data_IF_155913118728
#
_entry.id   IF_155913118728
#
_cell.length_a   1.000
_cell.length_b   1.000
_cell.length_c   1.000
_cell.angle_alpha   90.00
_cell.angle_beta   90.00
_cell.angle_gamma   90.00
#
_symmetry.space_group_name_H-M   'P 1'
#
loop_
_entity.id
_entity.type
_entity.pdbx_description
1 polymer ?
#
# COMPACT_ATOMS: atom_id res chain seq x y z
N UNK A 1 -14.76 -41.43 -48.82
CA UNK A 1 -13.02 -41.57 -48.23
C UNK A 1 -12.75 -40.21 -46.69
N UNK A 2 -13.10 -40.78 -45.71
CA UNK A 2 -12.56 -39.99 -44.40
C UNK A 2 -10.92 -39.62 -44.22
N UNK A 3 -10.68 -38.31 -44.18
CA UNK A 3 -9.29 -37.96 -43.66
C UNK A 3 -9.25 -38.12 -42.07
N UNK A 4 -8.02 -39.24 -41.48
CA UNK A 4 -7.86 -38.90 -40.53
C UNK A 4 -7.63 -37.34 -39.90
N UNK A 5 -8.36 -36.74 -38.76
CA UNK A 5 -7.76 -35.55 -38.27
C UNK A 5 -6.42 -35.81 -37.18
N UNK A 6 -5.52 -34.88 -37.19
CA UNK A 6 -4.27 -34.27 -37.07
C UNK A 6 -4.21 -35.33 -35.14
N UNK A 7 -2.92 -35.42 -35.23
CA UNK A 7 -3.46 -35.87 -33.26
C UNK A 7 -3.39 -34.84 -32.53
N UNK A 8 -4.29 -34.75 -31.34
CA UNK A 8 -4.35 -33.90 -30.49
C UNK A 8 -3.06 -33.09 -29.84
N UNK A 9 -2.39 -31.93 -29.54
CA UNK A 9 -1.14 -31.46 -29.08
C UNK A 9 -1.42 -31.85 -27.29
N UNK A 10 -0.51 -32.28 -26.63
CA UNK A 10 -0.85 -32.51 -25.54
C UNK A 10 -0.61 -31.47 -24.49
N UNK A 11 -1.85 -31.88 -23.72
CA UNK A 11 -2.53 -30.67 -22.85
C UNK A 11 -0.94 -30.06 -22.39
N UNK A 12 -1.53 -28.46 -22.48
CA UNK A 12 -0.20 -27.90 -21.80
C UNK A 12 0.01 -27.54 -20.44
N UNK A 13 0.68 -28.01 -19.71
CA UNK A 13 0.85 -27.86 -18.06
C UNK A 13 0.35 -26.78 -17.98
N UNK A 14 -0.56 -26.37 -16.57
CA UNK A 14 -0.97 -25.47 -16.10
C UNK A 14 0.19 -24.91 -15.92
N UNK A 15 0.80 -23.56 -16.36
CA UNK A 15 1.64 -22.64 -15.87
C UNK A 15 1.32 -21.99 -14.14
N UNK A 16 1.51 -22.93 -13.23
CA UNK A 16 1.70 -22.61 -11.64
C UNK A 16 1.60 -21.15 -11.81
N UNK A 17 0.91 -20.06 -11.09
CA UNK A 17 0.62 -18.63 -11.78
C UNK A 17 1.91 -17.80 -10.87
N UNK A 18 2.42 -18.53 -9.95
CA UNK A 18 3.46 -18.17 -9.11
C UNK A 18 4.50 -19.24 -8.85
N UNK A 19 5.77 -18.70 -9.99
CA UNK A 19 7.09 -19.63 -9.51
C UNK A 19 7.44 -18.90 -8.81
N UNK A 20 8.57 -19.86 -7.62
CA UNK A 20 9.45 -19.23 -6.45
C UNK A 20 10.52 -18.40 -7.25
N UNK A 21 10.89 -19.16 -8.18
CA UNK A 21 12.22 -18.71 -9.56
C UNK A 21 11.56 -16.93 -9.59
N UNK A 22 10.51 -16.99 -9.85
CA UNK A 22 10.12 -15.66 -10.72
C UNK A 22 10.31 -14.60 -9.05
N UNK A 23 9.48 -14.82 -7.93
CA UNK A 23 8.90 -14.08 -6.89
C UNK A 23 10.45 -14.02 -6.37
N UNK A 24 11.26 -14.86 -5.90
CA UNK A 24 12.84 -15.39 -5.72
C UNK A 24 13.60 -13.59 -6.49
N UNK A 25 13.65 -13.66 -7.84
CA UNK A 25 14.23 -12.83 -8.51
C UNK A 25 13.22 -11.47 -8.16
N UNK A 26 11.79 -11.30 -8.36
CA UNK A 26 11.29 -10.15 -8.10
C UNK A 26 11.47 -9.38 -6.84
N UNK A 27 12.11 -10.14 -5.96
CA UNK A 27 12.57 -9.92 -4.36
C UNK A 27 13.77 -9.41 -4.74
N UNK A 28 14.83 -9.82 -5.17
CA UNK A 28 15.74 -9.20 -5.34
C UNK A 28 16.31 -7.89 -6.23
N UNK A 29 14.92 -7.35 -7.24
CA UNK A 29 15.25 -6.41 -7.87
C UNK A 29 15.33 -4.86 -6.47
N UNK A 30 16.67 -4.62 -7.48
CA UNK A 30 16.52 -2.93 -6.55
C UNK A 30 15.30 -2.08 -5.96
N UNK A 31 15.23 -1.30 -5.23
CA UNK A 31 14.53 -0.30 -5.09
C UNK A 31 13.57 0.15 -6.25
N UNK A 32 14.54 1.00 -6.81
CA UNK A 32 14.43 1.79 -8.33
C UNK A 32 13.38 0.86 -9.11
N UNK A 33 14.38 -0.01 -9.42
CA UNK A 33 13.69 -1.34 -10.46
C UNK A 33 12.43 -1.77 -9.80
N UNK A 34 11.87 -1.86 -8.69
CA UNK A 34 10.50 -2.66 -8.31
C UNK A 34 9.55 -0.99 -8.32
N UNK A 35 9.97 0.48 -8.08
CA UNK A 35 9.07 1.39 -8.29
C UNK A 35 9.27 1.22 -9.61
N UNK A 36 10.03 1.52 -10.93
CA UNK A 36 9.82 1.75 -12.63
C UNK A 36 8.93 0.91 -12.65
N UNK A 37 8.76 -0.99 -12.41
CA UNK A 37 7.75 -1.94 -12.54
C UNK A 37 6.56 -1.38 -12.16
N UNK A 38 6.36 -1.17 -10.86
CA UNK A 38 5.13 -0.80 -10.10
C UNK A 38 4.56 0.34 -11.34
N UNK A 39 4.83 1.31 -11.43
CA UNK A 39 4.18 2.77 -12.50
C UNK A 39 4.22 2.07 -13.34
N UNK A 40 5.01 1.06 -14.13
CA UNK A 40 4.17 -0.07 -15.38
C UNK A 40 3.04 -0.48 -15.27
N UNK A 41 2.87 -1.51 -14.14
CA UNK A 41 1.85 -1.87 -13.85
C UNK A 41 0.55 -1.25 -13.41
N UNK A 42 0.41 0.19 -12.74
CA UNK A 42 -0.30 0.45 -12.59
C UNK A 42 -1.01 1.16 -14.28
N UNK A 43 -0.14 1.83 -14.81
CA UNK A 43 -0.58 2.49 -16.25
C UNK A 43 -1.27 0.92 -17.07
N UNK A 44 -0.97 0.14 -17.08
CA UNK A 44 -1.72 -1.16 -17.72
C UNK A 44 -2.99 -1.60 -17.13
N UNK A 45 -2.39 -1.58 -15.63
CA UNK A 45 -3.98 -1.56 -15.06
C UNK A 45 -5.13 -0.77 -15.08
N UNK A 46 -4.58 1.02 -15.29
CA UNK A 46 -5.67 1.55 -15.37
C UNK A 46 -6.29 1.95 -16.79
N UNK A 47 -5.55 1.14 -17.94
CA UNK A 47 -5.87 0.87 -18.95
C UNK A 47 -7.00 -0.22 -19.13
N UNK A 48 -6.62 -1.47 -18.64
CA UNK A 48 -7.36 -2.58 -18.41
C UNK A 48 -9.08 -2.05 -17.63
N UNK A 49 -8.66 -1.55 -16.75
CA UNK A 49 -9.91 -0.30 -16.08
C UNK A 49 -10.76 0.13 -16.80
N UNK A 50 -10.13 0.87 -17.64
CA UNK A 50 -10.66 1.49 -19.13
C UNK A 50 -11.37 1.12 -19.76
N UNK A 51 -10.87 -0.61 -20.23
CA UNK A 51 -11.60 -1.23 -21.42
C UNK A 51 -12.59 -1.84 -20.71
N UNK A 52 -12.49 -2.16 -19.43
CA UNK A 52 -13.68 -3.04 -18.59
C UNK A 52 -15.05 -2.03 -18.75
N UNK A 53 -14.37 -0.54 -18.25
CA UNK A 53 -15.91 0.14 -18.25
C UNK A 53 -16.33 0.83 -19.63
N UNK A 54 -15.78 0.41 -21.22
CA UNK A 54 -15.58 0.59 -22.15
C UNK A 54 -17.36 -1.21 -22.84
N UNK A 55 -16.34 -2.04 -21.96
CA UNK A 55 -17.85 -3.48 -22.08
C UNK A 55 -18.46 -3.24 -21.56
N UNK A 56 -19.08 -2.75 -20.74
CA UNK A 56 -19.81 -2.59 -19.43
C UNK A 56 -20.65 -1.42 -20.20
N UNK A 57 -20.32 -0.21 -20.58
CA UNK A 57 -20.95 0.71 -21.41
C UNK A 57 -21.45 0.10 -22.70
N UNK A 58 -21.07 -0.66 -23.69
CA UNK A 58 -21.21 -1.33 -24.83
C UNK A 58 -20.66 -2.48 -24.95
N UNK A 59 -21.43 -3.46 -24.80
CA UNK A 59 -20.73 -4.66 -25.00
C UNK A 59 -20.94 -5.48 -26.15
N UNK A 60 -21.76 -4.70 -27.11
CA UNK A 60 -21.45 -4.91 -28.45
C UNK A 60 -20.50 -4.59 -29.57
N UNK A 61 -19.89 -3.23 -29.46
CA UNK A 61 -18.70 -2.31 -29.52
C UNK A 61 -17.39 -3.11 -28.66
N UNK A 62 -17.65 -3.01 -27.91
CA UNK A 62 -16.41 -3.73 -26.92
C UNK A 62 -16.48 -5.02 -26.40
N UNK A 63 -16.33 -5.80 -27.47
CA UNK A 63 -16.51 -7.81 -26.61
C UNK A 63 -15.74 -8.29 -25.78
N UNK A 64 -14.73 -7.19 -25.70
CA UNK A 64 -13.42 -7.99 -24.32
C UNK A 64 -13.97 -7.69 -23.26
N UNK A 65 -14.18 -8.18 -22.02
CA UNK A 65 -14.72 -7.69 -20.93
C UNK A 65 -13.33 -7.16 -19.99
N UNK A 66 -12.15 -7.19 -20.77
CA UNK A 66 -11.30 -6.54 -19.86
C UNK A 66 -10.37 -7.74 -19.16
N UNK A 67 -9.07 -8.09 -19.27
CA UNK A 67 -8.18 -8.78 -18.19
C UNK A 67 -8.16 -8.15 -16.75
N UNK A 68 -7.91 -9.47 -15.78
CA UNK A 68 -7.74 -9.00 -14.51
C UNK A 68 -6.22 -7.82 -14.17
N UNK A 69 -6.61 -7.53 -13.14
CA UNK A 69 -5.18 -6.60 -12.33
C UNK A 69 -4.08 -7.22 -12.47
N UNK A 70 -3.15 -6.35 -13.03
CA UNK A 70 -1.82 -7.10 -12.30
C UNK A 70 -1.45 -6.73 -10.88
N UNK A 71 -0.92 -7.77 -10.25
CA UNK A 71 -0.61 -7.06 -8.47
C UNK A 71 0.85 -6.68 -8.66
N UNK A 72 1.01 -5.48 -7.86
CA UNK A 72 2.29 -4.64 -7.58
C UNK A 72 3.22 -5.45 -6.79
N UNK A 73 4.81 -5.59 -7.33
CA UNK A 73 6.16 -6.09 -6.92
C UNK A 73 5.64 -5.21 -5.36
N UNK A 74 5.98 -6.42 -4.14
CA UNK A 74 6.03 -5.78 -3.00
C UNK A 74 7.20 -5.28 -2.77
N UNK A 75 7.29 -4.10 -1.97
CA UNK A 75 8.23 -3.64 -1.65
C UNK A 75 8.91 -3.34 0.13
N UNK A 76 9.57 -3.84 0.56
CA UNK A 76 10.04 -4.10 2.15
C UNK A 76 9.82 -2.51 2.78
N UNK A 77 9.72 -3.22 4.19
CA UNK A 77 8.48 -2.36 5.03
C UNK A 77 9.93 -1.44 5.13
N UNK A 78 11.55 -1.24 5.28
CA UNK A 78 13.10 -0.76 5.10
C UNK A 78 12.91 0.73 3.95
N UNK A 79 12.37 -0.01 3.06
CA UNK A 79 12.59 0.90 1.85
C UNK A 79 11.18 2.05 1.58
N UNK A 80 10.30 1.48 2.45
CA UNK A 80 8.66 2.06 2.71
C UNK A 80 9.39 3.19 3.75
N UNK A 81 9.34 3.06 4.59
CA UNK A 81 9.94 3.90 5.48
C UNK A 81 11.54 5.50 4.97
N UNK A 82 12.12 4.27 4.53
CA UNK A 82 13.22 5.22 3.70
C UNK A 82 12.31 6.55 3.02
N UNK A 83 11.67 5.99 1.77
CA UNK A 83 10.44 6.42 1.01
C UNK A 83 9.85 7.56 1.69
N UNK A 84 9.78 7.52 3.02
CA UNK A 84 9.06 8.57 3.69
C UNK A 84 9.75 10.06 3.97
N UNK A 85 11.18 9.17 3.93
CA UNK A 85 12.26 10.77 3.93
C UNK A 85 12.02 11.93 2.81
N UNK A 86 12.05 12.51 2.75
CA UNK A 86 11.79 13.71 1.06
C UNK A 86 13.29 13.33 0.60
N UNK A 87 14.13 13.44 1.26
CA UNK A 87 15.31 13.84 0.30
C UNK A 87 15.71 12.63 -0.16
N UNK A 88 15.60 11.51 0.37
CA UNK A 88 15.35 10.14 -0.08
C UNK A 88 14.86 9.90 -1.05
N UNK A 89 13.32 10.84 -1.01
CA UNK A 89 12.32 10.03 -2.05
C UNK A 89 12.57 10.91 -3.60
N UNK A 90 13.61 12.11 -2.91
CA UNK A 90 13.78 12.74 -4.65
C UNK A 90 14.20 11.93 -5.30
N UNK A 91 15.06 11.00 -5.02
CA UNK A 91 15.93 10.40 -5.84
C UNK A 91 15.34 9.45 -6.98
N UNK A 92 13.88 9.17 -6.73
CA UNK A 92 13.34 8.39 -7.40
C UNK A 92 11.92 9.45 -8.88
N UNK A 93 12.32 9.37 -9.75
CA UNK A 93 11.39 10.58 -10.33
C UNK A 93 10.01 10.30 -10.49
N UNK A 94 9.73 9.07 -10.42
CA UNK A 94 8.07 8.44 -9.78
C UNK A 94 7.95 7.54 -9.20
N UNK A 95 7.40 7.68 -7.73
CA UNK A 95 6.67 6.65 -7.02
C UNK A 95 5.40 6.26 -7.68
N UNK A 96 5.25 5.17 -7.22
CA UNK A 96 3.75 4.31 -7.55
C UNK A 96 2.45 5.09 -6.87
N UNK A 97 1.59 5.30 -7.48
CA UNK A 97 0.49 6.27 -6.72
C UNK A 97 0.38 5.31 -5.07
N UNK A 98 0.03 4.02 -5.75
CA UNK A 98 -0.25 2.77 -4.38
C UNK A 98 0.39 3.25 -3.24
N UNK A 99 1.80 3.58 -3.55
CA UNK A 99 3.16 3.68 -2.41
C UNK A 99 2.74 5.04 -1.96
N UNK A 100 2.76 5.86 -2.66
CA UNK A 100 2.20 7.38 -2.05
C UNK A 100 1.16 7.60 -1.45
N UNK A 101 0.30 6.66 -1.60
CA UNK A 101 -1.00 6.36 -0.36
C UNK A 101 -0.62 5.31 0.66
N UNK A 102 0.15 4.31 0.58
CA UNK A 102 0.11 3.74 1.23
C UNK A 102 1.28 4.31 2.49
N UNK A 103 2.40 5.21 2.04
CA UNK A 103 3.15 6.73 3.16
C UNK A 103 2.06 7.36 3.79
N UNK A 104 1.12 7.85 3.08
CA UNK A 104 -0.09 8.82 3.29
C UNK A 104 -0.53 8.45 4.77
N UNK A 105 -0.87 7.29 4.31
CA UNK A 105 -1.75 6.10 5.23
C UNK A 105 -0.94 6.10 6.66
N UNK A 106 0.32 5.81 6.37
CA UNK A 106 0.85 5.63 7.66
C UNK A 106 1.45 7.01 8.29
N UNK A 107 1.58 7.63 8.09
CA UNK A 107 1.96 8.98 8.52
C UNK A 107 0.30 9.32 9.02
N UNK A 108 -0.62 9.42 8.82
CA UNK A 108 -2.22 9.30 9.53
C UNK A 108 -2.34 8.75 10.52
N UNK A 109 -2.19 7.56 10.35
CA UNK A 109 -2.32 6.31 11.58
C UNK A 109 -1.10 7.16 12.75
N UNK A 110 0.12 7.38 12.07
CA UNK A 110 1.34 7.66 13.41
C UNK A 110 1.20 8.84 14.12
N UNK A 111 0.22 10.04 13.32
CA UNK A 111 -0.14 11.43 13.65
C UNK A 111 -1.63 11.09 14.94
N UNK A 112 -2.62 9.93 14.22
CA UNK A 112 -3.48 9.54 15.23
C UNK A 112 -3.09 8.80 16.87
N UNK A 113 -1.89 8.60 16.69
CA UNK A 113 -1.38 7.66 17.86
C UNK A 113 -0.71 8.81 18.96
N UNK A 114 0.25 9.63 18.29
CA UNK A 114 0.66 10.78 19.10
C UNK A 114 0.13 11.43 19.27
N UNK A 115 -1.80 12.04 19.23
CA UNK A 115 -2.32 12.51 19.76
C UNK A 115 -2.95 12.06 20.76
N UNK A 116 -3.96 10.84 20.81
CA UNK A 116 -4.33 10.05 21.09
C UNK A 116 -3.44 9.50 22.68
N UNK A 117 -2.05 9.62 22.56
CA UNK A 117 -0.85 9.59 23.68
C UNK A 117 -1.33 10.62 24.53
N UNK A 118 -0.89 12.18 23.44
CA UNK A 118 -1.13 13.64 24.18
C UNK A 118 -2.22 13.49 25.19
N UNK A 119 -3.64 13.05 24.87
CA UNK A 119 -4.63 13.52 25.20
C UNK A 119 -4.23 12.07 26.64
N UNK A 120 -4.21 11.39 26.68
CA UNK A 120 -4.00 10.43 27.83
C UNK A 120 -2.90 10.79 28.86
N UNK A 121 -1.62 11.43 28.26
CA UNK A 121 -1.05 12.63 29.22
C UNK A 121 -1.37 13.48 29.91
N UNK A 122 -2.26 14.46 28.93
CA UNK A 122 -2.81 15.42 30.00
C UNK A 122 -4.43 15.33 31.11
N UNK A 123 -5.03 14.05 30.73
CA UNK A 123 -5.68 13.69 31.72
C UNK A 123 -5.01 13.07 32.66
N UNK A 124 -3.86 12.53 32.62
CA UNK A 124 -2.86 12.12 34.09
C UNK A 124 -2.72 13.13 35.02
N UNK A 125 -2.38 14.26 34.15
CA UNK A 125 -1.35 15.07 34.65
C UNK A 125 -2.81 15.99 35.52
N UNK A 126 -3.58 16.13 34.92
CA UNK A 126 -5.03 16.67 35.62
C UNK A 126 -5.76 16.26 37.07
N UNK A 127 -5.16 14.79 37.17
CA UNK A 127 -5.94 14.26 38.38
C UNK A 127 -4.92 14.26 39.49
N UNK A 128 -3.43 14.63 39.17
CA UNK A 128 -2.58 14.54 40.08
C UNK A 128 -2.06 15.60 40.76
N UNK A 129 -2.47 16.62 39.94
CA UNK A 129 -2.48 18.18 40.61
C UNK A 129 -3.59 18.30 41.28
N UNK A 130 -5.09 17.60 40.78
CA UNK A 130 -5.97 18.17 41.75
C UNK A 130 -6.20 17.45 42.88
N UNK A 131 -4.61 16.56 43.59
CA UNK A 131 -4.73 16.18 44.72
C UNK A 131 -3.81 16.57 45.62
N UNK A 132 -2.88 17.49 44.79
CA UNK A 132 -1.60 18.61 45.69
C UNK A 132 -2.23 19.73 45.70
N UNK A 133 -3.20 20.27 45.63
CA UNK A 133 -3.97 21.63 45.75
C UNK A 133 -4.61 21.26 46.96
N UNK A 134 -5.22 20.37 47.81
CA UNK A 134 -6.31 20.30 48.79
C UNK A 134 -5.49 20.00 50.17
N UNK A 135 -4.46 20.10 50.01
CA UNK A 135 -3.41 19.68 52.07
C UNK A 135 -3.03 21.05 52.30
N UNK A 136 -3.16 21.86 51.78
CA UNK A 136 -2.60 23.52 51.84
C UNK A 136 -3.09 24.22 52.86
N UNK A 137 -4.15 24.19 53.41
CA UNK A 137 -5.07 25.24 54.42
C UNK A 137 -5.51 24.51 56.03
N UNK A 138 -4.37 24.98 56.37
CA UNK A 138 -4.16 24.74 57.69
C UNK A 138 -2.63 25.14 58.36
N UNK A 139 -2.68 26.12 58.88
CA UNK A 139 -2.99 26.99 60.00
C UNK A 139 -1.83 28.43 59.80
N UNK A 140 -2.79 29.38 60.31
CA UNK A 140 -2.17 30.74 60.91
C UNK A 140 -3.51 32.14 60.58
N UNK A 141 -3.91 31.98 61.76
CA UNK A 141 -4.30 33.43 62.24
C UNK A 141 -4.78 33.44 63.92
N UNK A 142 -3.69 33.73 64.57
CA UNK A 142 -3.90 34.61 65.72
C UNK A 142 -2.52 35.79 65.80
N UNK A 143 -2.96 36.61 66.14
CA UNK A 143 -3.04 37.74 67.01
C UNK A 143 -3.69 39.19 66.64
#
# INVERSE_FOLDING_TARGET
>A
MLQPSPPASPPRKPHAHISDVISKALRKLSLAMKLNCNCKIEIENAAREAQTIKHLDDPAQNPDPGSEAALLISIEDDNIQALRTPTFALKFPNIPMAIQKLIAQLEAKDKDITTKKRDASDAKLTSDEAREAKCRCKDTAAE
#
